data_IF_865439508852
#
_entry.id   IF_865439508852
#
_cell.length_a   1.000
_cell.length_b   1.000
_cell.length_c   1.000
_cell.angle_alpha   90.00
_cell.angle_beta   90.00
_cell.angle_gamma   90.00
#
_symmetry.space_group_name_H-M   'P 1'
#
loop_
_entity.id
_entity.type
_entity.pdbx_description
1 polymer ?
#
# COMPACT_ATOMS: atom_id res chain seq x y z
N UNK A 1 -20.90 -58.49 4.75
CA UNK A 1 -20.02 -57.95 4.88
C UNK A 1 -18.50 -57.22 4.28
N UNK A 2 -17.97 -58.56 3.15
CA UNK A 2 -16.82 -57.78 1.97
C UNK A 2 -17.48 -56.98 1.30
N UNK A 3 -18.41 -56.92 0.47
CA UNK A 3 -19.15 -55.71 -0.25
C UNK A 3 -18.83 -54.69 0.44
N UNK A 4 -19.34 -54.42 1.48
CA UNK A 4 -20.15 -53.43 2.67
C UNK A 4 -18.32 -52.66 2.34
N UNK A 5 -17.47 -53.69 3.39
CA UNK A 5 -16.04 -53.07 3.19
C UNK A 5 -15.38 -52.26 1.69
N UNK A 6 -15.96 -52.83 0.66
CA UNK A 6 -15.57 -52.30 -0.42
C UNK A 6 -16.54 -50.71 -0.95
N UNK A 7 -17.55 -50.83 -0.59
CA UNK A 7 -17.88 -49.62 -0.77
C UNK A 7 -17.32 -48.53 0.08
N UNK A 8 -17.22 -48.81 1.51
CA UNK A 8 -16.41 -48.30 2.40
C UNK A 8 -14.98 -47.58 2.03
N UNK A 9 -14.23 -47.96 1.27
CA UNK A 9 -12.76 -47.97 0.65
C UNK A 9 -12.94 -47.34 -0.64
N UNK A 10 -13.63 -47.68 -1.52
CA UNK A 10 -14.46 -47.22 -2.36
C UNK A 10 -14.74 -45.56 -2.28
N UNK A 11 -15.56 -45.34 -1.61
CA UNK A 11 -16.29 -44.31 -0.59
C UNK A 11 -14.79 -43.33 -0.76
N UNK A 12 -14.27 -43.87 0.59
CA UNK A 12 -13.15 -43.14 1.18
C UNK A 12 -11.62 -42.82 0.05
N UNK A 13 -11.27 -43.56 -0.68
CA UNK A 13 -10.73 -43.13 -2.21
C UNK A 13 -11.43 -42.58 -2.70
N UNK A 14 -12.38 -42.32 -3.22
CA UNK A 14 -13.26 -40.91 -3.87
C UNK A 14 -13.31 -40.10 -3.30
N UNK A 15 -13.63 -39.95 -1.92
CA UNK A 15 -12.98 -38.68 -1.14
C UNK A 15 -11.75 -38.23 -1.49
N UNK A 16 -10.74 -39.20 -1.12
CA UNK A 16 -9.70 -38.60 -1.04
C UNK A 16 -9.11 -38.21 -1.82
N UNK A 17 -9.28 -38.75 -3.30
CA UNK A 17 -9.27 -38.06 -4.58
C UNK A 17 -9.65 -36.91 -4.60
N UNK A 18 -11.22 -36.62 -3.96
CA UNK A 18 -11.64 -35.60 -4.62
C UNK A 18 -11.23 -34.70 -3.67
N UNK A 19 -10.74 -34.67 -2.61
CA UNK A 19 -9.96 -33.90 -1.81
C UNK A 19 -8.54 -33.25 -2.19
N UNK A 20 -7.59 -34.36 -2.63
CA UNK A 20 -6.71 -34.36 -3.36
C UNK A 20 -6.91 -33.21 -4.50
N UNK A 21 -7.69 -33.31 -5.11
CA UNK A 21 -8.32 -32.94 -6.55
C UNK A 21 -8.33 -31.14 -6.00
N UNK A 22 -9.28 -31.00 -5.36
CA UNK A 22 -9.71 -29.76 -4.40
C UNK A 22 -8.13 -28.83 -3.70
N UNK A 23 -7.61 -29.48 -3.12
CA UNK A 23 -6.18 -29.44 -2.70
C UNK A 23 -5.00 -28.65 -3.72
N UNK A 24 -5.06 -29.45 -4.23
CA UNK A 24 -4.11 -29.35 -5.89
C UNK A 24 -4.51 -29.03 -7.21
N UNK A 25 -6.35 -28.74 -7.30
CA UNK A 25 -6.59 -28.13 -8.22
C UNK A 25 -6.53 -26.28 -8.24
N UNK A 26 -6.00 -26.00 -7.27
CA UNK A 26 -5.37 -24.14 -7.41
C UNK A 26 -4.08 -24.41 -8.41
N UNK A 27 -4.18 -25.16 -9.09
CA UNK A 27 -2.47 -25.03 -9.92
C UNK A 27 -2.62 -26.01 -11.38
N UNK A 28 -3.89 -26.35 -12.02
CA UNK A 28 -3.87 -27.34 -13.15
C UNK A 28 -5.14 -26.89 -13.52
N UNK A 29 -5.59 -26.14 -14.21
CA UNK A 29 -6.36 -25.74 -15.48
C UNK A 29 -5.79 -25.25 -16.83
N UNK A 30 -5.85 -25.95 -17.87
CA UNK A 30 -4.94 -25.59 -19.19
C UNK A 30 -6.43 -24.22 -19.70
N UNK A 31 -6.76 -23.49 -19.05
CA UNK A 31 -6.78 -21.88 -19.03
C UNK A 31 -5.70 -21.16 -19.10
N UNK A 32 -5.20 -20.06 -19.98
CA UNK A 32 -3.85 -19.51 -19.76
C UNK A 32 -4.25 -18.58 -18.24
N UNK A 33 -3.12 -18.81 -17.35
CA UNK A 33 -3.08 -18.40 -15.80
C UNK A 33 -3.37 -17.10 -16.23
N UNK A 34 -5.30 -16.77 -15.77
CA UNK A 34 -5.47 -15.05 -16.23
C UNK A 34 -4.00 -14.40 -14.92
N UNK A 35 -3.28 -13.99 -15.36
CA UNK A 35 -2.04 -13.31 -15.13
C UNK A 35 -2.66 -12.48 -13.45
N UNK A 36 -2.55 -12.89 -12.56
CA UNK A 36 -3.02 -12.68 -11.51
C UNK A 36 -3.42 -10.94 -11.37
N UNK A 37 -4.63 -10.94 -11.41
CA UNK A 37 -4.82 -9.45 -11.70
C UNK A 37 -3.88 -8.81 -10.90
N UNK A 38 -3.44 -8.01 -11.90
CA UNK A 38 -1.99 -7.15 -11.08
C UNK A 38 -2.76 -5.86 -10.56
N UNK A 39 -3.35 -6.10 -9.72
CA UNK A 39 -3.44 -4.70 -8.91
C UNK A 39 -2.21 -4.08 -8.29
N UNK A 40 -1.26 -4.06 -8.82
CA UNK A 40 0.02 -3.38 -9.06
C UNK A 40 -0.37 -1.70 -9.13
N UNK A 41 -1.17 -1.14 -8.35
CA UNK A 41 -1.08 0.37 -8.22
C UNK A 41 0.29 0.42 -6.95
N UNK A 42 1.43 0.38 -7.89
CA UNK A 42 2.51 0.60 -7.31
C UNK A 42 2.69 2.08 -6.71
N UNK A 43 3.37 2.19 -5.39
CA UNK A 43 3.36 3.76 -5.25
C UNK A 43 4.26 3.96 -6.86
N UNK A 44 3.90 6.12 -6.70
CA UNK A 44 4.38 6.42 -7.15
C UNK A 44 5.84 6.53 -7.15
N UNK A 45 6.79 5.78 -8.03
CA UNK A 45 8.29 6.05 -8.46
C UNK A 45 8.60 7.52 -8.80
N UNK A 46 7.99 8.22 -9.47
CA UNK A 46 8.17 9.48 -9.96
C UNK A 46 8.39 10.91 -8.70
N UNK A 47 7.44 10.67 -7.68
CA UNK A 47 7.23 11.19 -6.82
C UNK A 47 7.10 10.81 -5.42
N UNK A 48 7.66 11.57 -4.52
CA UNK A 48 7.45 11.27 -2.97
C UNK A 48 5.77 10.55 -2.52
N UNK A 49 6.10 9.39 -1.82
CA UNK A 49 4.72 8.69 -1.18
C UNK A 49 3.92 9.48 -0.47
N UNK A 50 2.33 9.66 -0.57
CA UNK A 50 1.60 10.69 0.20
C UNK A 50 0.89 9.89 1.04
N UNK A 51 0.01 10.29 2.03
CA UNK A 51 -1.12 9.56 2.74
C UNK A 51 -1.66 8.80 1.81
N UNK A 52 -2.52 9.42 1.22
CA UNK A 52 -3.84 8.95 0.26
C UNK A 52 -3.06 7.61 -0.77
N UNK A 53 -1.57 7.75 -0.96
CA UNK A 53 -1.40 6.61 -1.79
C UNK A 53 -0.98 5.47 -1.12
N UNK A 54 -0.37 5.39 0.38
CA UNK A 54 -1.05 4.22 1.20
C UNK A 54 -1.77 3.65 1.62
N UNK A 55 -3.16 4.71 1.88
CA UNK A 55 -4.42 4.06 1.96
C UNK A 55 -4.91 3.63 0.61
N UNK A 56 -4.41 3.84 -0.56
CA UNK A 56 -5.07 3.11 -1.87
C UNK A 56 -4.00 1.73 -2.70
N UNK A 57 -2.82 1.45 -1.60
CA UNK A 57 -2.08 0.47 -1.80
C UNK A 57 -2.86 -0.69 -1.64
N UNK A 58 -2.66 -1.91 -2.59
CA UNK A 58 -3.18 -3.26 -2.58
C UNK A 58 -2.26 -4.39 -2.93
N UNK A 59 -1.84 -5.00 -1.92
CA UNK A 59 -1.06 -6.56 -1.92
C UNK A 59 -1.80 -7.79 -1.80
N UNK A 60 -0.90 -8.12 -2.82
CA UNK A 60 -1.61 -9.74 -3.45
C UNK A 60 -1.60 -10.86 -2.15
N UNK A 61 -2.23 -11.63 -2.06
CA UNK A 61 -2.44 -12.75 -1.15
C UNK A 61 -1.45 -13.46 -1.29
N UNK A 62 -0.32 -14.23 -0.11
CA UNK A 62 0.20 -15.25 -0.14
C UNK A 62 0.44 -16.26 0.61
N UNK A 63 0.70 -17.22 0.49
CA UNK A 63 0.32 -18.87 1.06
C UNK A 63 0.87 -19.14 2.50
N UNK A 64 1.93 -17.53 2.73
CA UNK A 64 2.56 -17.58 3.77
C UNK A 64 2.93 -15.87 4.07
N UNK A 65 1.60 -15.39 4.30
CA UNK A 65 1.75 -13.94 4.52
C UNK A 65 1.65 -13.25 5.60
N UNK A 66 1.94 -11.95 5.96
CA UNK A 66 1.74 -11.27 7.33
C UNK A 66 0.32 -11.33 7.40
N UNK A 67 -0.51 -11.10 8.84
CA UNK A 67 -2.15 -10.76 8.67
C UNK A 67 -2.34 -9.66 8.16
N UNK A 68 -3.55 -9.77 7.28
CA UNK A 68 -4.10 -8.23 7.19
C UNK A 68 -4.65 -7.52 7.44
N UNK A 69 -4.63 -7.75 8.81
CA UNK A 69 -5.31 -7.10 9.82
C UNK A 69 -4.00 -5.78 10.81
N UNK A 70 -2.70 -6.84 11.47
CA UNK A 70 -1.61 -6.43 11.45
C UNK A 70 -0.90 -5.41 10.62
N UNK A 71 -1.08 -5.53 9.46
CA UNK A 71 -0.43 -5.01 8.19
C UNK A 71 -1.23 -3.80 8.10
N UNK A 72 -2.27 -3.15 7.95
CA UNK A 72 -3.53 -2.47 7.90
C UNK A 72 -3.26 -1.44 9.05
N UNK A 73 -3.54 -2.29 10.51
CA UNK A 73 -2.97 -1.35 11.58
C UNK A 73 -1.98 -0.42 11.90
N UNK A 74 -0.96 -1.00 11.31
CA UNK A 74 0.37 -0.44 10.77
C UNK A 74 0.68 0.91 9.59
N UNK A 75 0.02 0.66 8.43
CA UNK A 75 -0.39 1.18 7.46
C UNK A 75 -1.42 2.18 7.87
N UNK A 76 -2.21 2.00 8.60
CA UNK A 76 -3.48 3.57 8.88
C UNK A 76 -2.36 4.46 9.88
N UNK A 77 -1.77 3.63 10.96
CA UNK A 77 -1.47 4.53 11.54
C UNK A 77 0.10 5.14 10.75
N UNK A 78 1.17 4.95 10.01
CA UNK A 78 1.96 5.39 9.05
C UNK A 78 1.54 6.15 8.26
N UNK A 79 0.13 6.63 7.79
CA UNK A 79 -0.56 7.03 6.96
C UNK A 79 -1.11 8.17 7.65
N UNK A 80 -1.37 8.25 8.94
CA UNK A 80 -1.75 8.93 9.83
C UNK A 80 -0.41 9.82 9.77
N UNK A 81 0.40 9.54 10.80
CA UNK A 81 1.50 10.13 10.84
C UNK A 81 2.42 10.84 9.84
N UNK A 82 2.34 10.30 8.46
CA UNK A 82 2.85 10.51 6.97
C UNK A 82 1.57 12.63 6.83
N UNK A 83 0.18 12.23 7.20
CA UNK A 83 -0.47 13.44 6.69
C UNK A 83 0.17 14.44 7.79
N UNK A 84 -0.13 14.34 9.18
CA UNK A 84 0.79 14.89 10.17
C UNK A 84 1.77 15.29 10.11
N UNK A 85 2.86 15.02 9.31
CA UNK A 85 4.23 15.39 8.85
C UNK A 85 4.16 16.54 7.74
N UNK A 86 3.17 15.77 6.99
CA UNK A 86 3.09 16.54 5.41
C UNK A 86 2.54 17.98 5.93
N UNK A 87 1.49 18.05 6.67
CA UNK A 87 0.87 19.17 7.31
C UNK A 87 1.74 20.24 7.55
N UNK A 88 2.73 19.19 8.72
CA UNK A 88 3.65 19.99 9.72
C UNK A 88 4.90 20.87 8.35
N UNK A 89 5.47 19.88 7.57
CA UNK A 89 6.21 20.72 6.33
C UNK A 89 5.38 21.88 5.38
N UNK A 90 4.50 21.69 5.04
CA UNK A 90 3.48 22.54 4.30
C UNK A 90 3.53 24.30 5.38
N UNK A 91 3.32 23.71 6.53
CA UNK A 91 3.02 25.12 7.62
C UNK A 91 4.20 25.70 7.57
N UNK A 92 5.45 24.87 7.22
CA UNK A 92 7.01 25.70 8.00
C UNK A 92 7.41 26.33 6.59
N UNK A 93 7.00 25.71 5.60
CA UNK A 93 7.61 26.00 3.75
C UNK A 93 6.94 27.29 3.88
N UNK A 94 4.96 27.65 4.27
CA UNK A 94 4.71 28.89 4.46
C UNK A 94 5.08 29.68 4.67
N UNK A 95 5.63 29.70 6.32
CA UNK A 95 5.93 30.17 7.12
C UNK A 95 7.56 30.94 6.58
N UNK A 96 8.32 29.89 6.01
CA UNK A 96 9.45 30.35 5.56
C UNK A 96 9.54 31.42 4.08
N UNK A 97 8.58 31.11 3.36
CA UNK A 97 8.48 31.99 2.01
C UNK A 97 7.53 33.17 2.92
N UNK A 98 6.81 33.72 3.75
CA UNK A 98 6.21 35.00 4.20
C UNK A 98 7.17 35.74 4.94
N UNK A 99 7.93 35.20 5.69
CA UNK A 99 9.58 35.85 6.41
C UNK A 99 10.62 36.29 4.80
N UNK A 100 10.63 35.85 4.16
CA UNK A 100 11.49 35.75 2.74
C UNK A 100 10.69 36.91 2.10
N UNK A 101 9.59 37.09 2.27
CA UNK A 101 8.90 38.64 1.52
C UNK A 101 8.93 39.21 2.15
N UNK A 102 8.79 39.46 3.43
CA UNK A 102 8.65 39.94 4.36
C UNK A 102 9.93 41.23 4.23
N UNK A 103 11.13 40.33 4.33
CA UNK A 103 12.61 40.66 4.59
C UNK A 103 12.92 41.48 2.64
N UNK A 104 12.55 40.95 1.52
CA UNK A 104 12.54 41.54 0.39
C UNK A 104 11.84 42.91 0.60
N UNK A 105 10.87 43.05 1.32
CA UNK A 105 9.64 44.15 1.42
C UNK A 105 10.94 45.28 2.18
N UNK A 106 11.28 44.99 3.12
CA UNK A 106 12.02 45.97 3.99
C UNK A 106 13.45 46.21 3.22
N UNK A 107 13.90 45.57 2.46
CA UNK A 107 15.45 45.79 1.61
C UNK A 107 14.23 47.11 0.78
N UNK A 108 13.41 46.86 -0.33
CA UNK A 108 13.17 48.09 -0.96
C UNK A 108 12.36 49.15 -0.31
N UNK A 109 12.12 48.77 0.99
CA UNK A 109 11.51 50.14 1.45
C UNK A 109 12.94 50.97 1.56
N UNK A 110 14.17 50.53 1.77
CA UNK A 110 15.06 50.50 2.22
C UNK A 110 16.19 51.40 0.91
N UNK A 111 16.02 51.98 0.13
CA UNK A 111 16.86 52.68 -0.72
C UNK A 111 17.31 54.27 -0.37
N UNK A 112 18.09 54.32 -0.44
CA UNK A 112 19.04 56.25 -0.06
C UNK A 112 18.98 57.47 0.92
N UNK A 113 18.44 56.37 2.07
CA UNK A 113 19.30 57.84 3.06
C UNK A 113 20.74 57.54 3.72
N UNK A 114 21.46 57.78 2.52
CA UNK A 114 22.99 57.22 2.31
C UNK A 114 23.61 58.70 1.73
N UNK A 115 23.28 59.49 1.07
CA UNK A 115 24.21 60.18 0.60
C UNK A 115 23.88 61.65 0.28
N UNK A 116 24.00 62.21 1.30
CA UNK A 116 24.35 63.67 1.48
C UNK A 116 24.39 64.07 3.21
N UNK A 117 26.09 64.04 3.47
CA UNK A 117 26.48 65.33 3.84
C UNK A 117 28.08 65.36 4.65
#
# INVERSE_FOLDING_TARGET
>A
MVMFLFLVVALAVVVAAVTLAVVSGGESAPLPEAAPERLQDPLPEDRPVGSADIESVRFPLVPRGYRMADVDDVLARVAAELAERDARIADLESALAGARAAAAHARLERPGHGEQR
#
